data_IF_196885012074
#
_entry.id   IF_196885012074
#
_cell.length_a   1.000
_cell.length_b   1.000
_cell.length_c   1.000
_cell.angle_alpha   90.00
_cell.angle_beta   90.00
_cell.angle_gamma   90.00
#
_symmetry.space_group_name_H-M   'P 1'
#
loop_
_entity.id
_entity.type
_entity.pdbx_description
1 polymer ?
#
# COMPACT_ATOMS: atom_id res chain seq x y z
N UNK A 1 17.14 6.22 -7.97
CA UNK A 1 16.06 6.67 -6.87
C UNK A 1 16.02 6.01 -5.75
N UNK A 2 15.65 6.28 -4.93
CA UNK A 2 15.44 5.27 -3.56
C UNK A 2 14.17 5.25 -2.94
N UNK A 3 13.97 3.62 -3.03
CA UNK A 3 12.67 3.12 -2.03
C UNK A 3 13.03 2.96 -0.55
N UNK A 4 11.61 2.86 0.02
CA UNK A 4 11.97 2.40 1.28
C UNK A 4 10.05 2.18 1.57
N UNK A 5 10.25 0.48 2.14
CA UNK A 5 8.52 0.38 2.40
C UNK A 5 8.17 0.79 3.53
N UNK A 6 7.22 2.09 3.80
CA UNK A 6 6.99 2.53 4.93
C UNK A 6 6.04 1.65 5.52
N UNK A 7 5.33 0.38 5.69
CA UNK A 7 4.16 0.14 5.96
C UNK A 7 3.97 -1.15 5.18
N UNK A 8 3.16 -2.20 5.61
CA UNK A 8 2.98 -3.45 4.88
C UNK A 8 1.49 -4.04 5.61
N UNK A 9 0.76 -3.25 6.16
CA UNK A 9 -0.33 -4.29 7.03
C UNK A 9 -1.70 -3.53 6.06
N UNK A 10 -2.64 -4.25 5.11
CA UNK A 10 -3.91 -3.89 4.79
C UNK A 10 -4.70 -2.95 5.69
N UNK A 11 -5.70 -2.74 5.19
CA UNK A 11 -6.91 -1.66 5.95
C UNK A 11 -7.26 -1.52 7.39
N UNK A 12 -6.91 -2.41 7.90
CA UNK A 12 -6.75 -2.83 9.94
C UNK A 12 -5.61 -1.96 10.11
N UNK A 13 -4.71 -2.28 9.82
CA UNK A 13 -3.26 -2.13 10.49
C UNK A 13 -3.35 -3.50 11.26
N UNK A 14 -2.31 -3.75 11.65
CA UNK A 14 -1.48 -4.89 12.81
C UNK A 14 -1.01 -3.99 14.00
N UNK A 15 -1.47 -4.53 15.08
CA UNK A 15 -2.98 -4.96 15.46
C UNK A 15 -3.96 -3.81 14.82
N UNK A 16 -4.79 -4.56 13.91
CA UNK A 16 -6.43 -3.84 14.34
C UNK A 16 -7.01 -3.37 15.39
N UNK A 17 -7.20 -1.88 15.45
CA UNK A 17 -7.78 -1.47 16.68
C UNK A 17 -9.40 -2.21 17.54
N UNK A 18 -10.29 -3.20 16.96
CA UNK A 18 -11.34 -3.59 17.30
C UNK A 18 -11.03 -5.23 17.23
N UNK A 19 -9.68 -6.15 17.00
CA UNK A 19 -9.43 -7.19 16.62
C UNK A 19 -8.89 -8.06 17.46
N UNK A 20 -8.71 -9.39 18.29
CA UNK A 20 -8.65 -10.43 18.68
C UNK A 20 -7.67 -11.22 18.18
N UNK A 21 -7.83 -11.51 17.07
CA UNK A 21 -7.35 -12.33 16.17
C UNK A 21 -6.33 -12.37 16.74
N UNK A 22 -5.35 -14.09 16.51
CA UNK A 22 -3.65 -14.68 16.74
C UNK A 22 -2.62 -13.07 16.57
N UNK A 23 -2.96 -12.79 14.93
CA UNK A 23 -2.16 -11.80 14.42
C UNK A 23 -2.23 -10.32 15.10
N UNK A 24 -3.08 -9.94 15.50
CA UNK A 24 -3.18 -8.99 16.69
C UNK A 24 -3.24 -9.06 17.70
N UNK A 25 -3.48 -9.87 18.54
CA UNK A 25 -3.29 -10.47 20.18
C UNK A 25 -1.51 -10.28 19.82
N UNK A 26 -0.83 -10.93 18.82
CA UNK A 26 0.42 -11.49 18.94
C UNK A 26 1.36 -10.11 18.55
N UNK A 27 0.83 -9.40 17.76
CA UNK A 27 1.38 -7.78 17.82
C UNK A 27 1.10 -6.90 19.12
N UNK A 28 0.19 -7.39 19.31
CA UNK A 28 0.12 -5.91 21.20
C UNK A 28 1.00 -6.92 22.75
N UNK A 29 1.09 -8.30 22.41
CA UNK A 29 1.78 -8.63 23.00
C UNK A 29 3.80 -8.38 22.47
N UNK A 30 3.80 -8.20 21.71
CA UNK A 30 5.24 -8.36 20.93
C UNK A 30 5.21 -6.92 20.32
N UNK A 31 5.83 -5.77 20.36
CA UNK A 31 5.63 -4.50 19.86
C UNK A 31 6.12 -4.63 18.34
N UNK A 32 7.27 -5.18 18.23
CA UNK A 32 8.07 -5.46 16.75
C UNK A 32 7.48 -6.43 15.95
N UNK A 33 6.09 -6.56 16.19
CA UNK A 33 5.12 -7.36 15.25
C UNK A 33 4.10 -6.60 14.71
N UNK A 34 3.93 -5.51 15.32
CA UNK A 34 3.11 -4.38 14.58
C UNK A 34 3.42 -4.11 13.12
N UNK A 35 2.80 -3.88 12.49
CA UNK A 35 2.49 -3.11 11.14
C UNK A 35 2.27 -2.12 10.91
N UNK A 36 2.34 -1.20 10.34
CA UNK A 36 1.64 -0.22 9.52
C UNK A 36 0.75 -0.17 8.22
N UNK A 37 -0.18 0.24 8.01
CA UNK A 37 -0.63 0.49 6.86
C UNK A 37 0.29 -0.01 5.22
N UNK A 38 0.07 0.09 4.29
CA UNK A 38 0.84 -0.05 3.18
C UNK A 38 1.48 1.08 2.30
N UNK A 39 2.07 1.42 2.51
CA UNK A 39 2.88 2.70 1.74
C UNK A 39 4.38 2.35 1.57
N UNK A 40 4.58 3.28 0.89
CA UNK A 40 6.53 2.98 -0.13
C UNK A 40 6.35 5.03 0.06
N UNK A 41 7.88 4.81 0.66
CA UNK A 41 8.51 6.31 0.52
C UNK A 41 9.08 6.43 -0.87
N UNK A 42 9.33 7.34 -1.70
CA UNK A 42 9.93 7.01 -3.52
C UNK A 42 10.57 8.80 -3.34
N UNK A 43 11.96 8.61 -3.58
CA UNK A 43 13.06 9.87 -3.82
C UNK A 43 12.96 9.50 -5.39
N UNK A 44 12.80 10.54 -6.15
CA UNK A 44 12.58 11.01 -7.85
C UNK A 44 13.39 11.91 -7.65
N UNK A 45 13.84 12.53 -8.74
CA UNK A 45 14.47 13.65 -9.52
C UNK A 45 14.06 14.93 -9.25
N UNK A 46 12.83 14.95 -9.08
CA UNK A 46 11.92 15.99 -8.81
C UNK A 46 11.50 16.11 -7.40
N UNK A 47 11.52 15.31 -5.73
CA UNK A 47 11.42 15.29 -4.61
C UNK A 47 11.09 13.68 -4.08
N UNK A 48 10.58 14.17 -2.82
CA UNK A 48 9.79 13.29 -2.53
C UNK A 48 8.56 12.80 -2.68
N UNK A 49 8.19 11.54 -2.75
CA UNK A 49 6.70 11.37 -2.72
C UNK A 49 6.47 9.95 -1.70
N UNK A 50 5.50 10.20 -1.01
CA UNK A 50 4.90 8.69 -0.22
C UNK A 50 3.61 8.13 -1.44
N UNK A 51 4.18 7.11 -1.23
CA UNK A 51 2.54 5.84 -2.51
C UNK A 51 1.35 5.95 -0.86
N UNK A 52 0.39 6.14 -1.33
CA UNK A 52 -0.94 6.12 -0.40
C UNK A 52 -0.64 6.71 0.91
N UNK A 53 -1.55 7.88 1.33
CA UNK A 53 -1.65 8.67 2.82
C UNK A 53 -2.25 7.92 3.14
N UNK A 54 -1.45 6.80 4.25
CA UNK A 54 -2.36 6.33 5.15
C UNK A 54 -2.96 6.96 6.42
N UNK A 55 -3.44 6.53 7.47
CA UNK A 55 -4.01 6.62 8.51
C UNK A 55 -2.44 7.15 9.46
N UNK A 56 -1.57 6.50 9.37
CA UNK A 56 -0.04 5.89 10.09
C UNK A 56 0.73 7.08 9.05
N UNK A 57 0.93 8.20 8.05
CA UNK A 57 1.53 8.99 7.38
C UNK A 57 2.56 9.46 8.53
N UNK A 58 2.06 10.13 9.21
CA UNK A 58 2.86 11.27 10.18
C UNK A 58 3.75 10.46 10.57
N UNK A 59 3.63 9.05 11.42
CA UNK A 59 4.49 7.74 11.89
C UNK A 59 5.72 7.43 10.59
N UNK A 60 5.18 7.23 9.46
CA UNK A 60 5.80 7.02 8.45
C UNK A 60 6.68 7.84 8.13
N UNK A 61 6.75 9.11 7.86
CA UNK A 61 7.18 10.02 7.79
C UNK A 61 8.71 10.28 8.61
N UNK A 62 8.22 10.19 10.24
CA UNK A 62 9.19 10.22 11.00
C UNK A 62 10.39 8.70 11.08
N UNK A 63 9.37 7.61 10.28
CA UNK A 63 10.11 6.75 10.57
C UNK A 63 11.46 6.44 9.34
N UNK A 64 11.22 7.24 8.10
CA UNK A 64 11.74 7.83 7.06
C UNK A 64 12.90 8.95 7.21
N UNK A 65 14.20 8.39 7.42
CA UNK A 65 15.19 9.92 7.96
C UNK A 65 15.24 10.72 6.29
N UNK A 66 15.20 10.26 5.28
CA UNK A 66 14.95 11.45 4.05
C UNK A 66 13.78 12.17 3.43
N UNK A 67 13.03 11.58 4.68
CA UNK A 67 11.65 12.58 4.43
C UNK A 67 11.26 13.57 5.69
N UNK A 68 12.02 13.44 6.97
CA UNK A 68 12.13 14.54 7.82
C UNK A 68 12.23 15.40 7.27
N UNK A 69 11.99 16.55 8.04
CA UNK A 69 11.66 17.71 7.61
C UNK A 69 13.23 18.42 8.16
N UNK A 70 14.21 19.59 7.47
CA UNK A 70 14.84 20.04 7.60
C UNK A 70 15.63 20.91 6.43
N UNK A 71 16.83 21.57 6.39
CA UNK A 71 17.50 22.38 7.86
C UNK A 71 16.42 23.11 8.87
N UNK A 72 15.67 23.81 8.03
CA UNK A 72 14.66 24.74 8.20
C UNK A 72 13.91 24.38 8.99
N UNK A 73 12.93 24.74 9.78
CA UNK A 73 11.88 24.53 10.58
C UNK A 73 10.56 23.95 10.07
N UNK A 74 10.09 24.12 8.53
CA UNK A 74 9.10 24.02 8.12
C UNK A 74 9.61 23.35 6.53
N UNK A 75 11.20 23.42 6.22
CA UNK A 75 11.09 22.71 4.94
C UNK A 75 11.29 21.03 4.86
N UNK A 76 10.03 20.77 4.54
CA UNK A 76 9.27 19.53 4.13
C UNK A 76 10.50 19.34 2.81
N UNK A 77 10.87 17.57 3.03
CA UNK A 77 11.05 17.10 1.39
C UNK A 77 10.66 16.39 0.69
N UNK A 78 9.23 16.20 1.09
CA UNK A 78 8.00 15.59 0.81
C UNK A 78 7.12 16.45 -0.07
N UNK A 79 7.21 16.21 -1.26
CA UNK A 79 6.73 17.30 -2.66
C UNK A 79 4.87 16.54 -2.69
N UNK A 80 4.86 15.30 -2.21
CA UNK A 80 3.70 14.85 -2.74
C UNK A 80 3.48 13.62 -2.27
N UNK A 81 2.19 12.75 -3.04
CA UNK A 81 1.53 11.98 -2.76
C UNK A 81 1.10 11.16 -3.86
N UNK A 82 1.43 9.99 -4.09
CA UNK A 82 0.90 9.11 -5.19
C UNK A 82 -0.03 8.34 -5.00
N UNK A 83 -1.39 7.88 -5.13
CA UNK A 83 -2.46 7.15 -4.88
C UNK A 83 -2.37 6.10 -5.78
N UNK A 84 -2.49 4.61 -5.72
CA UNK A 84 -2.91 3.24 -6.21
C UNK A 84 -4.37 3.22 -6.31
N UNK A 85 -5.37 3.91 -5.53
CA UNK A 85 -6.60 3.75 -5.36
C UNK A 85 -7.48 5.14 -4.48
N UNK A 86 -8.81 4.99 -3.97
CA UNK A 86 -9.36 5.58 -3.30
C UNK A 86 -10.20 5.14 -2.01
N UNK A 87 -9.44 3.85 -1.45
CA UNK A 87 -9.94 3.09 -0.26
C UNK A 87 -9.06 4.06 0.74
N UNK A 88 -10.16 4.51 2.02
CA UNK A 88 -9.57 4.92 2.89
C UNK A 88 -8.48 4.55 3.88
N UNK A 89 -8.33 3.36 3.69
CA UNK A 89 -6.68 2.90 4.23
C UNK A 89 -5.46 3.80 3.51
N UNK A 90 -5.36 4.03 2.34
CA UNK A 90 -4.82 4.74 1.43
C UNK A 90 -4.99 6.35 1.08
N UNK A 91 -5.90 6.97 1.59
CA UNK A 91 -6.33 8.18 1.86
C UNK A 91 -6.41 9.16 2.53
N UNK A 92 -6.69 8.66 3.78
CA UNK A 92 -7.18 9.43 4.81
C UNK A 92 -6.23 10.06 5.16
N UNK A 93 -5.08 9.82 5.46
CA UNK A 93 -3.75 10.19 5.97
C UNK A 93 -3.61 11.75 4.89
N UNK A 94 -4.11 11.88 4.17
CA UNK A 94 -4.12 13.20 3.00
C UNK A 94 -4.75 14.72 4.42
N UNK A 95 -5.54 14.14 4.98
CA UNK A 95 -5.99 15.22 6.47
C UNK A 95 -4.85 15.66 7.61
N UNK A 96 -4.11 14.54 7.27
CA UNK A 96 -2.74 14.80 8.03
C UNK A 96 -1.84 15.63 8.02
N UNK A 97 -1.68 15.98 6.43
CA UNK A 97 -0.85 16.69 5.58
C UNK A 97 -1.32 17.86 5.53
N UNK A 98 -2.21 18.19 6.31
CA UNK A 98 -3.04 20.14 6.13
C UNK A 98 -1.93 21.34 6.28
N UNK A 99 -1.10 20.62 7.37
CA UNK A 99 0.43 21.82 7.59
C UNK A 99 0.98 22.08 6.36
N UNK A 100 1.16 21.68 5.47
CA UNK A 100 1.97 21.96 4.09
C UNK A 100 1.23 22.73 3.06
N UNK A 101 2.00 23.83 2.57
CA UNK A 101 1.10 24.79 1.68
C UNK A 101 1.00 24.77 0.43
N UNK A 102 1.39 23.53 -0.15
CA UNK A 102 0.95 22.98 -1.07
C UNK A 102 1.38 21.45 -0.83
N UNK A 103 0.58 20.69 -1.99
CA UNK A 103 0.86 19.16 -1.84
C UNK A 103 0.22 18.67 -3.32
N UNK A 104 1.11 17.98 -3.84
CA UNK A 104 1.16 17.39 -5.12
C UNK A 104 -0.07 15.72 -4.84
N UNK A 105 -1.01 15.95 -5.56
CA UNK A 105 -1.21 14.65 -5.30
C UNK A 105 -1.59 13.84 -6.60
N UNK A 106 -1.23 13.01 -6.97
CA UNK A 106 -0.73 12.20 -8.08
C UNK A 106 -2.19 10.78 -8.29
N UNK A 107 -2.63 10.92 -8.95
CA UNK A 107 -4.00 9.85 -8.74
C UNK A 107 -4.49 9.67 -10.40
N UNK A 108 -5.37 8.30 -10.33
CA UNK A 108 -6.24 8.35 -11.72
C UNK A 108 -7.07 9.39 -11.59
N UNK A 109 -8.10 10.04 -12.63
CA UNK A 109 -9.39 10.74 -12.87
C UNK A 109 -10.33 10.20 -12.20
N UNK A 110 -10.63 9.05 -12.19
CA UNK A 110 -11.77 8.58 -11.15
C UNK A 110 -11.79 8.61 -9.79
N UNK A 111 -10.33 8.27 -9.33
CA UNK A 111 -9.67 8.46 -7.70
C UNK A 111 -9.70 10.28 -7.42
N UNK A 112 -9.41 10.91 -8.41
CA UNK A 112 -9.51 12.50 -8.05
C UNK A 112 -11.09 12.92 -7.67
N UNK A 113 -11.69 12.56 -8.58
CA UNK A 113 -13.42 12.34 -8.27
C UNK A 113 -14.15 12.10 -7.16
N UNK A 114 -13.39 11.00 -6.60
CA UNK A 114 -14.16 10.42 -5.60
C UNK A 114 -13.27 11.27 -4.23
N UNK A 115 -11.98 11.50 -4.38
CA UNK A 115 -11.58 12.52 -3.39
C UNK A 115 -12.38 14.15 -3.13
N UNK A 116 -13.03 14.12 -4.15
CA UNK A 116 -13.39 15.65 -3.89
C UNK A 116 -14.18 15.71 -2.75
N UNK A 117 -14.74 15.18 -1.94
CA UNK A 117 -15.02 15.78 -0.01
C UNK A 117 -14.34 16.27 0.46
N UNK A 118 -13.16 15.39 0.08
CA UNK A 118 -11.92 15.37 1.35
C UNK A 118 -10.94 16.53 1.14
N UNK A 119 -10.83 16.77 -0.35
CA UNK A 119 -10.36 18.54 -1.06
C UNK A 119 -10.89 19.07 -0.91
N UNK A 120 -12.34 19.18 -0.38
CA UNK A 120 -12.92 20.44 -0.10
C UNK A 120 -12.86 20.66 1.43
N UNK A 121 -12.80 19.41 2.27
CA UNK A 121 -12.01 19.87 3.49
C UNK A 121 -10.88 20.47 3.80
N UNK A 122 -9.92 20.14 2.62
CA UNK A 122 -8.37 20.41 2.33
C UNK A 122 -8.62 21.99 1.98
N UNK A 123 -9.38 22.44 1.47
CA UNK A 123 -9.18 23.76 0.58
C UNK A 123 -9.03 24.89 1.67
N UNK A 124 -9.03 25.20 2.67
CA UNK A 124 -9.24 26.14 3.52
C UNK A 124 -7.18 25.81 4.11
N UNK A 125 -7.03 24.90 4.69
CA UNK A 125 -5.45 24.93 4.87
C UNK A 125 -4.42 24.55 3.95
N UNK A 126 -4.30 23.61 3.06
CA UNK A 126 -3.34 23.19 1.74
C UNK A 126 -3.64 23.28 0.32
N UNK A 127 -3.18 23.76 -0.24
CA UNK A 127 -3.03 23.97 -1.81
C UNK A 127 -2.84 22.68 -2.32
N UNK A 128 -4.28 22.02 -3.51
CA UNK A 128 -4.20 21.06 -3.56
C UNK A 128 -3.49 20.80 -4.84
N UNK A 129 -2.42 20.29 -5.38
CA UNK A 129 -2.47 20.20 -7.05
C UNK A 129 -2.41 19.06 -7.47
N UNK A 130 -3.22 18.72 -8.71
CA UNK A 130 -3.35 17.50 -9.07
C UNK A 130 -2.76 16.97 -10.51
N UNK A 131 -2.18 15.74 -10.45
CA UNK A 131 -0.92 15.29 -11.55
C UNK A 131 -1.52 13.82 -11.98
N UNK A 132 -0.77 13.78 -12.75
CA UNK A 132 -1.07 12.05 -13.36
C UNK A 132 0.35 11.40 -12.86
N UNK A 133 0.15 10.03 -13.23
CA UNK A 133 1.38 9.44 -12.51
C UNK A 133 1.03 8.04 -13.48
N UNK A 134 2.46 7.14 -13.35
CA UNK A 134 2.84 6.43 -14.30
C UNK A 134 1.28 4.98 -13.54
N UNK A 135 0.28 4.90 -13.52
CA UNK A 135 -0.53 3.94 -13.23
C UNK A 135 -1.16 3.09 -14.42
N UNK A 136 -1.33 1.96 -13.79
CA UNK A 136 -1.86 0.90 -14.59
C UNK A 136 -3.42 0.59 -14.23
N UNK A 137 -4.02 0.18 -14.54
CA UNK A 137 -5.54 -0.26 -14.22
C UNK A 137 -5.46 -2.01 -13.87
N UNK A 138 -5.95 -1.40 -12.57
CA UNK A 138 -6.53 -3.32 -12.23
C UNK A 138 -7.50 -4.01 -12.04
N UNK A 139 -8.19 -3.22 -11.45
CA UNK A 139 -9.60 -3.19 -11.47
C UNK A 139 -10.89 -2.40 -11.12
N UNK A 140 -11.82 -2.58 -11.45
CA UNK A 140 -13.07 -2.08 -11.21
C UNK A 140 -13.48 -1.50 -10.14
N UNK A 141 -13.26 -2.22 -8.74
CA UNK A 141 -13.40 -2.06 -7.55
C UNK A 141 -13.57 -0.55 -7.38
N UNK A 142 -14.62 -0.27 -6.96
CA UNK A 142 -14.99 1.28 -6.40
C UNK A 142 -14.74 0.85 -4.56
N UNK A 143 -14.45 2.17 -3.97
CA UNK A 143 -14.63 2.60 -2.84
C UNK A 143 -16.07 2.46 -2.08
N UNK A 144 -16.24 1.73 -1.37
CA UNK A 144 -18.20 1.55 -0.65
C UNK A 144 -18.67 3.12 -1.01
N UNK A 145 -18.00 4.14 -0.66
CA UNK A 145 -18.21 5.68 -0.15
C UNK A 145 -18.51 6.05 -1.53
N UNK A 146 -17.69 5.78 -2.47
CA UNK A 146 -17.51 6.40 -4.32
C UNK A 146 -18.93 6.48 -4.84
N UNK A 147 -19.70 7.12 -4.94
CA UNK A 147 -20.93 7.21 -5.91
C UNK A 147 -20.50 7.89 -7.26
N UNK A 148 -19.82 7.41 -7.68
CA UNK A 148 -19.05 7.37 -9.67
C UNK A 148 -19.33 6.10 -9.97
N UNK A 149 -19.67 6.72 -11.49
CA UNK A 149 -19.66 5.37 -12.80
C UNK A 149 -18.52 4.54 -12.28
N UNK A 150 -18.95 3.10 -13.16
CA UNK A 150 -17.55 2.13 -13.48
C UNK A 150 -16.72 2.77 -14.71
N UNK A 151 -15.36 2.88 -13.63
CA UNK A 151 -14.26 2.82 -14.32
C UNK A 151 -13.47 1.59 -14.21
N UNK A 152 -12.41 1.51 -15.18
CA UNK A 152 -11.51 -0.07 -14.99
C UNK A 152 -10.45 0.60 -14.17
N UNK A 153 -9.74 2.34 -14.01
CA UNK A 153 -8.94 2.56 -12.62
C UNK A 153 -8.78 2.92 -11.71
N UNK A 154 -10.16 1.93 -10.90
CA UNK A 154 -10.65 2.12 -9.64
C UNK A 154 -9.10 2.30 -8.49
N UNK A 155 -8.37 0.69 -9.24
CA UNK A 155 -7.26 0.55 -8.09
C UNK A 155 -6.34 -0.29 -9.57
N UNK A 156 -5.06 0.92 -9.74
CA UNK A 156 -4.42 1.07 -10.32
C UNK A 156 -2.66 0.17 -9.72
N UNK A 157 -1.70 -0.64 -10.03
CA UNK A 157 -0.62 -0.92 -9.87
C UNK A 157 0.54 0.44 -10.46
N UNK A 158 1.18 0.92 -9.73
CA UNK A 158 2.05 1.91 -9.65
C UNK A 158 3.48 1.29 -10.47
N UNK A 159 3.88 1.89 -11.64
CA UNK A 159 5.01 1.41 -12.45
C UNK A 159 5.73 3.04 -11.85
N UNK A 160 7.16 2.42 -11.16
CA UNK A 160 8.43 3.06 -11.15
C UNK A 160 9.47 2.63 -12.03
N UNK A 161 10.73 4.08 -12.16
CA UNK A 161 11.51 3.98 -13.12
C UNK A 161 11.65 3.15 -13.89
N UNK A 162 10.54 3.44 -14.81
CA UNK A 162 10.45 3.35 -16.54
C UNK A 162 9.34 2.01 -16.27
N UNK A 163 9.45 0.98 -15.13
CA UNK A 163 8.68 -0.18 -15.24
C UNK A 163 9.34 -1.07 -14.40
N UNK A 164 11.06 -0.61 -14.30
CA UNK A 164 11.55 -1.53 -13.35
C UNK A 164 11.14 -1.94 -12.29
N UNK A 165 10.37 -1.20 -11.61
CA UNK A 165 10.06 -1.45 -10.40
C UNK A 165 8.26 -1.28 -10.16
N UNK A 166 7.40 -2.53 -10.34
CA UNK A 166 5.98 -2.63 -10.08
C UNK A 166 5.13 -2.75 -8.44
N UNK A 167 4.42 -1.58 -7.89
CA UNK A 167 3.70 -1.55 -6.76
C UNK A 167 2.40 -1.72 -7.13
N UNK A 168 1.83 -3.10 -6.49
CA UNK A 168 0.24 -3.04 -6.71
C UNK A 168 -0.16 -3.95 -5.44
N UNK A 169 -0.38 -3.21 -3.95
CA UNK A 169 -0.68 -3.50 -2.69
C UNK A 169 -2.30 -3.85 -2.96
N UNK A 170 -3.02 -3.78 -3.59
CA UNK A 170 -4.17 -4.56 -3.67
C UNK A 170 -4.69 -4.91 -5.14
N UNK A 171 -4.83 -6.20 -5.66
CA UNK A 171 -4.57 -6.46 -6.54
C UNK A 171 -5.64 -7.20 -7.30
N UNK A 172 -6.69 -7.58 -7.74
CA UNK A 172 -8.01 -8.59 -8.02
C UNK A 172 -7.34 -8.98 -9.20
N UNK A 173 -6.65 -8.56 -10.05
CA UNK A 173 -6.15 -9.37 -11.43
C UNK A 173 -4.69 -9.15 -11.40
N UNK A 174 -4.02 -10.39 -12.36
CA UNK A 174 -2.53 -10.06 -12.55
C UNK A 174 -2.37 -9.20 -13.77
N UNK A 175 -1.94 -7.71 -13.42
CA UNK A 175 -1.52 -7.45 -14.49
C UNK A 175 0.01 -7.87 -15.31
N UNK A 176 0.08 -8.12 -16.73
CA UNK A 176 1.41 -8.09 -17.27
C UNK A 176 2.32 -7.61 -16.95
N UNK A 177 2.32 -6.34 -16.48
CA UNK A 177 3.75 -5.30 -16.07
C UNK A 177 4.29 -5.56 -15.24
N UNK A 178 3.91 -6.89 -14.29
CA UNK A 178 4.79 -7.28 -13.66
C UNK A 178 5.76 -8.32 -14.31
N UNK A 179 5.18 -9.10 -15.37
CA UNK A 179 5.81 -10.21 -15.82
C UNK A 179 7.73 -9.17 -15.95
N UNK A 180 7.82 -8.52 -16.58
CA UNK A 180 8.94 -7.54 -17.26
C UNK A 180 9.36 -6.74 -15.89
N UNK A 181 9.06 -6.59 -14.57
CA UNK A 181 9.73 -5.93 -13.72
C UNK A 181 10.98 -6.65 -12.77
N UNK A 182 11.86 -5.61 -12.74
CA UNK A 182 13.26 -6.35 -11.57
C UNK A 182 12.99 -5.98 -10.61
N UNK A 183 11.73 -5.67 -9.95
CA UNK A 183 11.54 -5.45 -8.24
C UNK A 183 9.66 -5.56 -8.81
N UNK A 184 9.10 -6.42 -8.14
CA UNK A 184 7.66 -6.41 -8.20
C UNK A 184 7.48 -6.17 -6.81
N UNK A 185 6.71 -5.64 -5.97
CA UNK A 185 5.79 -5.43 -4.40
C UNK A 185 4.45 -5.51 -4.65
N UNK A 186 3.43 -6.89 -4.54
CA UNK A 186 2.56 -7.05 -4.94
C UNK A 186 1.60 -7.31 -3.50
N UNK A 187 0.00 -7.62 -3.57
CA UNK A 187 -0.79 -7.76 -2.87
C UNK A 187 -0.85 -9.36 -1.79
N UNK A 188 -0.67 -9.10 -0.89
CA UNK A 188 -0.54 -10.77 0.05
C UNK A 188 -1.19 -10.35 1.17
N UNK A 189 -2.64 -9.24 1.21
CA UNK A 189 -3.82 -9.23 2.21
C UNK A 189 -4.10 -10.54 2.49
N UNK A 190 -4.33 -11.65 1.68
CA UNK A 190 -4.89 -13.04 2.04
C UNK A 190 -4.30 -14.12 1.88
N UNK A 191 -3.41 -15.10 2.68
CA UNK A 191 -3.06 -16.60 2.29
C UNK A 191 -3.77 -17.32 1.11
N UNK A 192 -5.21 -17.29 1.43
CA UNK A 192 -5.81 -18.14 0.96
C UNK A 192 -7.02 -17.93 0.80
N UNK A 193 -8.32 -18.61 -0.37
CA UNK A 193 -9.47 -17.50 -0.63
C UNK A 193 -10.33 -17.80 0.08
N UNK A 194 -10.34 -18.41 1.23
CA UNK A 194 -11.50 -18.86 2.04
C UNK A 194 -10.85 -18.07 3.87
N UNK A 195 -9.84 -17.44 3.75
CA UNK A 195 -9.17 -17.24 5.06
C UNK A 195 -10.05 -15.70 5.53
N UNK A 196 -10.89 -15.06 4.89
CA UNK A 196 -11.48 -13.89 5.70
C UNK A 196 -13.03 -15.00 6.12
N UNK A 197 -13.36 -15.83 5.61
CA UNK A 197 -14.38 -16.75 5.93
C UNK A 197 -14.32 -17.46 7.04
N UNK A 198 -12.94 -18.31 6.75
CA UNK A 198 -12.64 -19.00 7.96
C UNK A 198 -12.29 -18.25 9.73
N UNK A 199 -11.96 -17.03 9.27
CA UNK A 199 -11.54 -16.02 10.65
C UNK A 199 -12.46 -15.58 10.96
N UNK A 200 -13.71 -15.58 10.51
CA UNK A 200 -14.82 -14.79 10.95
C UNK A 200 -14.90 -13.50 10.81
N UNK A 201 -13.90 -13.13 9.94
CA UNK A 201 -13.68 -11.29 9.29
C UNK A 201 -14.34 -11.08 8.37
N UNK A 202 -15.24 -12.30 7.71
CA UNK A 202 -16.23 -11.42 6.22
C UNK A 202 -16.86 -12.64 5.61
N UNK A 203 -18.22 -12.43 5.09
CA UNK A 203 -18.72 -13.35 4.50
C UNK A 203 -18.22 -13.87 3.14
N UNK A 204 -17.74 -12.84 2.57
CA UNK A 204 -16.94 -12.86 1.42
C UNK A 204 -15.67 -13.88 1.42
N UNK A 205 -15.11 -14.32 -0.12
CA UNK A 205 -13.59 -15.26 -0.04
C UNK A 205 -12.92 -13.75 -0.37
N UNK A 206 -11.70 -13.62 -0.21
CA UNK A 206 -10.27 -13.18 -0.76
C UNK A 206 -10.76 -12.62 -1.89
N UNK A 207 -11.01 -13.10 -3.11
CA UNK A 207 -11.59 -12.77 -4.70
C UNK A 207 -12.50 -11.61 -4.61
N UNK A 208 -13.77 -12.28 -3.86
CA UNK A 208 -14.48 -11.28 -3.81
C UNK A 208 -14.72 -10.10 -2.98
N UNK A 209 -13.44 -10.02 -2.36
CA UNK A 209 -12.95 -8.64 -1.67
C UNK A 209 -12.07 -8.13 -2.44
N UNK A 210 -11.46 -8.48 -3.45
CA UNK A 210 -10.89 -7.86 -4.98
C UNK A 210 -9.31 -8.16 -4.61
N UNK A 211 -8.71 -9.36 -3.61
CA UNK A 211 -7.72 -9.82 -3.61
C UNK A 211 -7.53 -10.70 -3.85
N UNK A 212 -6.15 -11.07 -5.00
CA UNK A 212 -6.07 -12.18 -5.30
C UNK A 212 -4.60 -13.09 -4.26
N UNK A 213 -5.28 -14.17 -3.82
CA UNK A 213 -5.06 -15.05 -2.71
C UNK A 213 -3.08 -15.70 -3.08
N UNK A 214 -1.95 -14.99 -1.87
CA UNK A 214 -0.92 -15.48 -2.15
C UNK A 214 -0.62 -16.85 -2.81
N UNK A 215 -1.58 -17.67 -2.29
CA UNK A 215 -1.69 -19.26 -2.51
C UNK A 215 -1.75 -19.01 -4.39
N UNK A 216 -3.04 -18.36 -4.65
CA UNK A 216 -3.11 -18.36 -6.40
C UNK A 216 -2.33 -17.79 -6.98
N UNK A 217 -0.97 -16.98 -6.54
CA UNK A 217 -0.01 -15.97 -6.85
C UNK A 217 1.42 -16.38 -7.07
N UNK A 218 1.66 -17.51 -5.76
CA UNK A 218 3.38 -17.28 -5.40
C UNK A 218 3.76 -18.08 -6.68
N UNK A 219 3.46 -19.32 -7.21
CA UNK A 219 4.03 -19.96 -8.11
C UNK A 219 4.34 -19.01 -9.32
N UNK A 220 3.40 -17.86 -9.75
CA UNK A 220 3.53 -17.50 -10.83
C UNK A 220 4.60 -16.06 -10.36
N UNK A 221 4.77 -15.97 -9.30
CA UNK A 221 5.33 -14.92 -8.83
C UNK A 221 6.67 -14.87 -8.45
N UNK A 222 6.93 -16.07 -8.07
CA UNK A 222 8.65 -17.13 -8.27
C UNK A 222 9.21 -17.22 -9.48
N UNK A 223 8.53 -17.33 -10.40
CA UNK A 223 9.05 -17.29 -12.33
C UNK A 223 9.54 -15.86 -12.67
N UNK A 224 9.14 -15.06 -11.60
CA UNK A 224 9.22 -13.63 -12.05
C UNK A 224 11.05 -13.63 -12.09
N UNK A 225 11.61 -12.64 -13.28
CA UNK A 225 13.04 -12.30 -12.69
C UNK A 225 13.26 -11.01 -12.00
N UNK A 226 14.13 -11.15 -11.10
CA UNK A 226 14.42 -10.03 -9.97
C UNK A 226 13.95 -10.55 -8.95
N UNK A 227 13.50 -9.50 -7.45
CA UNK A 227 13.32 -8.98 -6.82
C UNK A 227 11.49 -8.92 -6.79
N UNK A 228 11.15 -10.00 -5.63
CA UNK A 228 9.93 -10.31 -5.30
C UNK A 228 9.18 -10.27 -3.89
N UNK A 229 8.52 -9.32 -3.67
CA UNK A 229 7.80 -9.47 -2.27
C UNK A 229 6.61 -9.24 -2.45
N UNK A 230 5.58 -9.90 -1.20
CA UNK A 230 4.39 -9.59 -0.93
C UNK A 230 4.67 -8.38 0.21
N UNK A 231 3.24 -7.57 0.14
CA UNK A 231 2.61 -6.40 0.61
C UNK A 231 1.33 -6.32 1.63
N UNK A 232 0.92 -5.38 2.36
CA UNK A 232 -0.53 -5.11 2.51
C UNK A 232 -1.33 -6.37 3.05
N UNK A 233 -0.39 -6.99 4.27
CA UNK A 233 -1.25 -7.91 4.73
C UNK A 233 -2.17 -7.74 5.68
N UNK A 234 -3.19 -8.82 5.40
CA UNK A 234 -4.20 -8.56 6.70
C UNK A 234 -3.50 -9.02 7.95
N UNK A 235 -4.83 -8.73 9.03
CA UNK A 235 -4.29 -9.03 10.32
C UNK A 235 -4.36 -10.20 10.74
N UNK A 236 -5.52 -11.12 9.95
CA UNK A 236 -5.61 -12.86 10.11
C UNK A 236 -4.40 -12.89 9.35
N UNK A 237 -3.44 -12.90 8.07
CA UNK A 237 -2.25 -13.27 7.13
C UNK A 237 -1.61 -14.31 8.07
N UNK A 238 -1.53 -15.32 8.47
CA UNK A 238 -0.79 -16.32 8.88
C UNK A 238 0.70 -15.17 8.79
N UNK A 239 1.05 -14.87 7.83
CA UNK A 239 2.49 -14.00 7.66
C UNK A 239 2.77 -12.76 8.75
N UNK A 240 1.77 -12.43 9.38
CA UNK A 240 2.28 -11.87 10.61
C UNK A 240 2.40 -12.09 11.85
N UNK A 241 2.86 -13.12 12.04
CA UNK A 241 3.33 -13.93 12.52
C UNK A 241 4.62 -14.51 12.12
N UNK A 242 6.02 -13.80 12.18
CA UNK A 242 7.36 -14.00 12.04
C UNK A 242 7.20 -15.79 12.38
N UNK A 243 6.76 -16.73 12.90
CA UNK A 243 7.05 -18.01 13.13
C UNK A 243 6.29 -19.08 12.35
N UNK A 244 5.24 -17.90 11.84
CA UNK A 244 4.55 -19.46 10.75
C UNK A 244 5.11 -19.82 9.76
N UNK A 245 4.62 -21.32 9.11
CA UNK A 245 5.35 -22.31 8.26
C UNK A 245 5.65 -21.97 6.85
N UNK A 246 4.49 -20.52 6.70
CA UNK A 246 3.87 -19.90 5.13
C UNK A 246 5.40 -19.14 4.68
N UNK A 247 6.31 -18.17 6.08
CA UNK A 247 7.34 -18.18 5.47
C UNK A 247 8.46 -19.17 4.76
N UNK A 248 8.44 -20.10 5.61
CA UNK A 248 9.24 -21.15 4.43
C UNK A 248 9.26 -21.45 3.22
N UNK A 249 8.00 -21.77 3.29
CA UNK A 249 7.36 -21.80 2.29
C UNK A 249 7.88 -20.65 0.77
N UNK A 250 7.00 -19.87 0.98
CA UNK A 250 7.80 -18.18 0.24
C UNK A 250 9.34 -18.17 0.33
N UNK A 251 9.78 -18.54 1.19
CA UNK A 251 11.51 -18.51 1.28
C UNK A 251 11.93 -19.52 -0.18
N UNK A 252 11.27 -20.93 0.11
CA UNK A 252 11.65 -21.15 -0.74
C UNK A 252 11.50 -21.50 -2.55
N UNK A 253 10.67 -20.76 -2.14
CA UNK A 253 10.26 -20.12 -3.79
C UNK A 253 10.89 -18.73 -3.98
N UNK A 254 11.96 -17.96 -3.38
CA UNK A 254 12.63 -17.09 -3.55
C UNK A 254 11.65 -15.51 -3.62
N UNK A 255 10.57 -16.09 -2.30
CA UNK A 255 9.73 -14.48 -2.32
C UNK A 255 10.15 -14.30 -0.91
N UNK A 256 10.17 -12.93 -0.97
CA UNK A 256 10.34 -12.15 0.33
C UNK A 256 9.05 -11.95 0.93
N UNK A 257 9.15 -11.37 2.60
CA UNK A 257 7.55 -10.56 2.79
C UNK A 257 8.19 -9.36 2.89
N UNK A 258 7.73 -7.87 2.82
CA UNK A 258 8.09 -7.43 2.98
C UNK A 258 7.42 -6.59 4.56
N UNK A 259 9.01 -5.71 5.09
CA UNK A 259 8.84 -4.97 6.47
C UNK A 259 9.23 -3.69 6.35
N UNK A 260 8.36 -3.26 7.50
CA UNK A 260 7.99 -1.42 7.58
C UNK A 260 9.60 -1.64 7.67
N UNK A 261 10.03 0.16 7.47
CA UNK A 261 11.96 0.38 7.01
C UNK A 261 12.23 -0.12 6.16
N UNK A 262 12.00 -1.82 5.52
CA UNK A 262 12.80 -2.07 4.30
C UNK A 262 13.23 -1.42 3.64
N UNK A 263 14.65 -1.12 2.93
CA UNK A 263 15.06 -0.03 1.90
C UNK A 263 14.93 -1.24 0.74
N UNK A 264 14.74 -0.85 -0.31
CA UNK A 264 14.40 -1.57 -1.73
C UNK A 264 15.88 -0.78 -2.53
N UNK A 265 16.85 -1.79 -2.67
CA UNK A 265 17.99 -1.18 -3.36
C UNK A 265 18.02 -2.05 -4.98
N UNK A 266 18.06 -1.31 -6.19
CA UNK A 266 17.91 -1.99 -7.16
C UNK A 266 19.13 -1.80 -8.14
#
# INVERSE_FOLDING_TARGET
MRLQVLGTAAGGGVPQWNCACPGCSGARAHPGRRRRHASLAVQQDDGCYVVNATPDIAEQIEACAWLRPGPGPRESPLKGVILTDAELDHTIGLLRLREADELEVRCTPVVRQALRPLADILRPYVRISWADADLIPISAKRPRYADSPEAPDWVSALRLMGGAVVYAPAMGVWPEALDEAECVIIDGTFWDDEEPRRTGISAKTATQMGHLPIEATMERLSRLPGRRLYTHLNNTNPLVDPAAEQHKVLAELGIEVAADGMVIDL
#
